data_IF_410874864100
#
_entry.id   IF_410874864100
#
_cell.length_a   1.000
_cell.length_b   1.000
_cell.length_c   1.000
_cell.angle_alpha   90.00
_cell.angle_beta   90.00
_cell.angle_gamma   90.00
#
_symmetry.space_group_name_H-M   'P 1'
#
loop_
_entity.id
_entity.type
_entity.pdbx_description
1 polymer ?
#
# COMPACT_ATOMS: atom_id res chain seq x y z
N UNK A 1 -63.89 -26.36 -41.51
CA UNK A 1 -63.04 -25.73 -40.99
C UNK A 1 -61.34 -25.74 -40.64
N UNK A 2 -60.67 -24.46 -40.82
CA UNK A 2 -59.29 -24.97 -40.36
C UNK A 2 -58.57 -23.74 -40.58
N UNK A 3 -58.26 -22.81 -39.83
CA UNK A 3 -57.38 -21.87 -39.61
C UNK A 3 -56.42 -21.77 -39.28
N UNK A 4 -55.27 -21.89 -40.14
CA UNK A 4 -53.44 -22.09 -39.75
C UNK A 4 -53.08 -20.56 -39.53
N UNK A 5 -52.78 -20.26 -38.46
CA UNK A 5 -52.34 -19.47 -37.74
C UNK A 5 -50.88 -19.39 -37.82
N UNK A 6 -50.03 -18.47 -38.46
CA UNK A 6 -48.38 -18.91 -39.33
C UNK A 6 -48.04 -17.57 -37.65
N UNK A 7 -47.53 -18.52 -37.17
CA UNK A 7 -46.38 -17.35 -36.02
C UNK A 7 -44.84 -17.64 -36.68
N UNK A 8 -45.07 -15.30 -36.99
CA UNK A 8 -43.61 -15.32 -37.19
C UNK A 8 -43.37 -15.19 -36.14
N UNK A 9 -42.18 -15.48 -35.57
CA UNK A 9 -41.22 -15.16 -34.58
C UNK A 9 -39.81 -14.31 -34.83
N UNK A 10 -40.14 -12.85 -35.02
CA UNK A 10 -39.27 -12.09 -35.25
C UNK A 10 -38.25 -12.16 -34.14
N UNK A 11 -37.16 -13.09 -34.44
CA UNK A 11 -36.08 -13.04 -33.77
C UNK A 11 -35.13 -11.64 -33.17
N UNK A 12 -35.72 -11.25 -32.22
CA UNK A 12 -35.22 -9.57 -31.84
C UNK A 12 -33.92 -9.59 -30.99
N UNK A 13 -32.95 -9.71 -31.67
CA UNK A 13 -31.50 -10.21 -30.98
C UNK A 13 -31.44 -9.07 -29.89
N UNK A 14 -32.06 -8.53 -28.87
CA UNK A 14 -31.37 -7.81 -28.03
C UNK A 14 -29.51 -7.88 -27.72
N UNK A 15 -28.99 -7.15 -28.25
CA UNK A 15 -27.75 -6.74 -28.17
C UNK A 15 -27.62 -5.79 -26.85
N UNK A 16 -27.14 -6.69 -25.36
CA UNK A 16 -26.39 -6.65 -24.39
C UNK A 16 -25.55 -5.56 -24.33
N UNK A 17 -25.37 -4.75 -24.40
CA UNK A 17 -24.63 -3.34 -24.00
C UNK A 17 -23.62 -3.71 -22.81
N UNK A 18 -22.88 -4.55 -22.75
CA UNK A 18 -22.11 -4.71 -21.49
C UNK A 18 -20.98 -3.47 -21.35
N UNK A 19 -21.26 -2.84 -20.27
CA UNK A 19 -20.72 -1.71 -20.41
C UNK A 19 -19.76 -2.09 -19.29
N UNK A 20 -18.60 -2.03 -20.54
CA UNK A 20 -16.89 -2.25 -20.01
C UNK A 20 -16.50 -0.96 -18.72
N UNK A 21 -16.85 -1.48 -17.53
CA UNK A 21 -16.67 -1.14 -16.27
C UNK A 21 -14.96 -1.06 -16.09
N UNK A 22 -14.10 -0.52 -17.11
CA UNK A 22 -12.97 -0.50 -16.89
C UNK A 22 -12.91 0.84 -15.68
N UNK A 23 -12.52 -0.48 -14.28
CA UNK A 23 -12.99 1.04 -12.93
C UNK A 23 -11.27 1.81 -13.06
N UNK A 24 -11.55 3.21 -13.20
CA UNK A 24 -10.68 4.02 -13.33
C UNK A 24 -9.26 3.57 -12.59
N UNK A 25 -8.41 2.97 -13.10
CA UNK A 25 -6.65 3.24 -12.37
C UNK A 25 -6.45 4.08 -11.91
N UNK A 26 -5.92 3.94 -10.58
CA UNK A 26 -5.30 5.38 -9.84
C UNK A 26 -4.07 5.65 -10.73
N UNK A 27 -4.23 6.84 -10.96
CA UNK A 27 -2.82 7.47 -11.55
C UNK A 27 -1.28 7.51 -10.43
N UNK A 28 -1.67 7.49 -9.76
CA UNK A 28 -0.59 7.32 -8.54
C UNK A 28 0.35 6.37 -8.66
N UNK A 29 1.55 6.71 -8.49
CA UNK A 29 2.23 5.17 -8.69
C UNK A 29 3.39 5.18 -6.82
N UNK A 30 3.51 4.00 -7.08
CA UNK A 30 4.10 3.72 -5.85
C UNK A 30 6.04 3.91 -6.25
N UNK A 31 6.66 4.43 -5.75
CA UNK A 31 7.85 4.49 -6.10
C UNK A 31 9.08 4.18 -5.55
N UNK A 32 8.82 3.13 -4.50
CA UNK A 32 9.47 2.53 -3.52
C UNK A 32 10.35 3.62 -2.59
N UNK A 33 10.42 2.92 -1.26
CA UNK A 33 11.09 4.29 -0.17
C UNK A 33 12.66 4.77 -0.79
N UNK A 34 13.04 3.69 -1.23
CA UNK A 34 14.52 4.38 -1.79
C UNK A 34 14.44 5.81 -2.23
N UNK A 35 13.37 5.79 -2.88
CA UNK A 35 13.04 7.35 -3.79
C UNK A 35 12.63 8.25 -2.70
N UNK A 36 12.71 8.17 -1.33
CA UNK A 36 12.54 9.40 -0.29
C UNK A 36 13.39 9.57 0.16
N UNK A 37 15.03 9.03 0.13
CA UNK A 37 16.27 9.17 0.50
C UNK A 37 17.13 9.97 0.60
N UNK A 38 16.91 10.55 -0.65
CA UNK A 38 17.74 11.69 -0.56
C UNK A 38 17.12 12.92 0.05
N UNK A 39 16.35 12.81 -0.02
CA UNK A 39 15.52 14.05 0.92
C UNK A 39 15.43 14.17 2.33
N UNK A 40 15.10 12.91 2.53
CA UNK A 40 14.32 12.47 4.40
C UNK A 40 15.61 11.93 4.89
N UNK A 41 16.99 11.63 4.33
CA UNK A 41 17.95 11.27 5.21
C UNK A 41 18.50 12.20 6.32
N UNK A 42 18.37 13.63 5.97
CA UNK A 42 18.88 14.01 6.86
C UNK A 42 18.35 14.90 8.20
N UNK A 43 19.18 15.60 9.78
CA UNK A 43 18.16 15.72 10.58
C UNK A 43 17.27 17.25 9.90
N UNK A 44 17.64 17.97 9.10
CA UNK A 44 16.69 18.93 8.53
C UNK A 44 15.77 18.72 7.84
N UNK A 45 15.02 17.02 7.74
CA UNK A 45 14.00 16.54 7.26
C UNK A 45 13.39 15.36 8.34
N UNK A 46 13.53 15.16 9.70
CA UNK A 46 13.87 14.64 10.46
C UNK A 46 14.23 13.43 10.26
N UNK A 47 14.75 13.31 9.51
CA UNK A 47 16.08 11.99 9.27
C UNK A 47 15.17 10.75 9.23
N UNK A 48 14.22 10.70 8.05
CA UNK A 48 12.75 10.04 8.48
C UNK A 48 13.27 8.76 7.98
N UNK A 49 13.94 8.62 6.40
CA UNK A 49 14.42 7.75 5.82
C UNK A 49 15.31 6.74 6.84
N UNK A 50 16.43 7.10 7.76
CA UNK A 50 17.44 6.71 9.01
C UNK A 50 16.55 6.11 9.92
N UNK A 51 15.29 6.58 9.99
CA UNK A 51 14.35 6.16 11.52
C UNK A 51 13.89 4.58 10.72
N UNK A 52 13.01 4.97 9.55
CA UNK A 52 12.57 3.98 9.12
C UNK A 52 13.75 2.58 8.55
N UNK A 53 15.22 2.86 8.32
CA UNK A 53 15.42 2.47 7.98
C UNK A 53 16.26 1.18 9.19
N UNK A 54 16.35 1.79 10.68
CA UNK A 54 17.11 1.09 11.19
C UNK A 54 15.48 0.49 11.78
N UNK A 55 14.17 0.69 11.03
CA UNK A 55 13.00 0.24 12.37
C UNK A 55 12.71 -1.56 11.64
N UNK A 56 11.85 -2.07 12.43
CA UNK A 56 11.54 -3.49 12.18
C UNK A 56 10.44 -3.09 11.34
N UNK A 57 10.09 -2.46 10.44
CA UNK A 57 9.17 -1.68 8.92
C UNK A 57 9.93 -2.07 8.08
N UNK A 58 11.13 -1.54 7.99
CA UNK A 58 11.86 -2.03 6.79
C UNK A 58 12.56 -3.21 6.68
N UNK A 59 12.97 -4.14 7.80
CA UNK A 59 12.94 -5.53 7.94
C UNK A 59 11.46 -6.15 7.80
N UNK A 60 10.74 -5.86 8.10
CA UNK A 60 9.51 -7.20 7.83
C UNK A 60 9.48 -8.08 6.75
N UNK A 61 9.49 -7.73 5.67
CA UNK A 61 9.70 -9.09 4.59
C UNK A 61 10.58 -9.85 5.06
N UNK A 62 12.07 -9.46 5.59
CA UNK A 62 12.86 -10.06 5.64
C UNK A 62 12.76 -11.55 6.82
N UNK A 63 11.61 -10.59 7.80
CA UNK A 63 11.70 -11.40 8.59
C UNK A 63 10.78 -12.71 8.83
N UNK A 64 10.28 -13.23 7.46
CA UNK A 64 9.33 -14.11 6.70
C UNK A 64 10.07 -15.01 6.33
N UNK A 65 11.19 -14.87 5.99
CA UNK A 65 12.64 -15.62 5.61
C UNK A 65 13.12 -16.06 7.27
N UNK A 66 13.04 -15.78 8.14
CA UNK A 66 13.54 -16.16 9.19
C UNK A 66 12.69 -17.77 9.71
N UNK A 67 13.88 -18.76 10.37
CA UNK A 67 13.57 -19.90 11.09
C UNK A 67 12.18 -20.01 11.76
N UNK A 68 12.01 -18.91 12.89
CA UNK A 68 11.26 -18.67 13.84
C UNK A 68 9.74 -18.80 12.70
N UNK A 69 9.86 -17.69 11.37
CA UNK A 69 8.13 -17.46 10.67
C UNK A 69 7.67 -18.49 10.03
N UNK A 70 9.23 -19.01 9.55
CA UNK A 70 9.20 -20.48 8.84
C UNK A 70 8.02 -21.61 9.76
N UNK A 71 8.59 -22.02 11.01
CA UNK A 71 7.99 -22.75 12.01
C UNK A 71 6.63 -22.52 12.46
N UNK A 72 6.40 -20.53 12.40
CA UNK A 72 4.57 -20.36 12.56
C UNK A 72 4.27 -20.67 11.11
N UNK A 73 4.47 -20.74 10.51
CA UNK A 73 4.24 -20.91 8.83
C UNK A 73 3.96 -22.38 8.63
N UNK A 74 4.29 -23.36 8.80
CA UNK A 74 4.18 -24.51 8.68
C UNK A 74 2.85 -25.03 10.20
N UNK A 75 3.13 -24.61 11.42
CA UNK A 75 1.76 -24.96 11.81
C UNK A 75 0.50 -24.47 11.40
N UNK A 76 0.47 -23.22 10.42
CA UNK A 76 -0.43 -22.67 9.66
C UNK A 76 -0.67 -23.55 8.42
N UNK A 77 -0.01 -24.34 8.02
CA UNK A 77 -0.34 -25.14 6.39
C UNK A 77 0.29 -24.00 5.49
N UNK A 78 1.35 -23.15 6.07
CA UNK A 78 1.84 -21.94 4.84
C UNK A 78 3.10 -22.51 4.85
N UNK A 79 3.27 -22.38 3.37
CA UNK A 79 4.58 -23.77 2.49
C UNK A 79 5.85 -22.78 2.63
N UNK A 80 5.40 -21.42 2.14
CA UNK A 80 6.33 -19.86 2.24
C UNK A 80 5.86 -19.00 2.37
N UNK A 81 6.37 -18.53 3.69
CA UNK A 81 5.36 -16.88 3.94
C UNK A 81 5.88 -15.96 3.29
N UNK A 82 7.02 -16.29 2.60
CA UNK A 82 7.47 -14.93 1.84
C UNK A 82 6.22 -14.69 0.49
N UNK A 83 5.70 -15.91 0.30
CA UNK A 83 5.04 -15.92 -0.77
C UNK A 83 3.18 -15.55 -0.66
N UNK A 84 3.05 -16.29 1.20
CA UNK A 84 1.43 -16.82 0.91
C UNK A 84 1.07 -15.16 1.47
N UNK A 85 -0.26 -14.56 0.93
CA UNK A 85 -0.69 -13.38 1.38
C UNK A 85 -0.88 -12.80 2.74
N UNK A 86 -1.76 -14.49 3.34
CA UNK A 86 -1.81 -14.14 4.88
C UNK A 86 -0.58 -13.76 5.57
N UNK A 87 0.47 -13.59 5.06
CA UNK A 87 1.96 -12.80 5.76
C UNK A 87 2.64 -11.73 4.87
N UNK A 88 2.35 -12.06 3.48
CA UNK A 88 2.96 -10.34 2.49
C UNK A 88 1.96 -9.42 3.16
N UNK A 89 0.78 -9.39 3.29
CA UNK A 89 -0.01 -8.74 3.67
C UNK A 89 0.19 -7.30 4.51
N UNK A 90 0.90 -7.85 5.02
CA UNK A 90 1.26 -6.91 6.21
C UNK A 90 2.81 -6.63 6.24
N UNK A 91 3.78 -7.33 4.95
CA UNK A 91 4.97 -7.69 5.37
C UNK A 91 5.40 -6.85 4.01
N UNK A 92 4.96 -6.77 3.21
CA UNK A 92 5.08 -6.37 1.84
C UNK A 92 4.49 -4.68 1.36
N UNK A 93 5.11 -3.60 0.98
CA UNK A 93 4.47 -2.18 0.78
C UNK A 93 4.12 -3.03 -0.50
N UNK A 94 4.21 -3.44 -1.32
CA UNK A 94 3.63 -4.03 -2.89
C UNK A 94 2.36 -4.90 -2.74
N UNK A 95 1.46 -5.79 -1.43
CA UNK A 95 0.97 -6.62 -1.58
C UNK A 95 -0.73 -5.73 -2.03
N UNK A 96 -1.06 -6.16 -2.62
CA UNK A 96 -2.42 -5.46 -2.85
C UNK A 96 -2.51 -4.62 -4.30
N UNK A 97 -1.30 -4.37 -4.46
CA UNK A 97 -1.55 -2.82 -5.71
C UNK A 97 -1.26 -3.43 -6.89
N UNK A 98 -1.77 -3.16 -7.59
CA UNK A 98 -2.21 -3.74 -9.22
C UNK A 98 -0.42 -3.25 -9.93
N UNK A 99 0.19 -3.75 -10.56
CA UNK A 99 1.56 -3.67 -11.07
C UNK A 99 1.82 -2.42 -11.92
N UNK A 100 0.47 -2.01 -12.55
CA UNK A 100 0.10 -0.53 -13.49
C UNK A 100 0.42 0.57 -12.36
N UNK A 101 0.44 0.16 -10.98
CA UNK A 101 0.85 1.31 -10.25
C UNK A 101 1.69 1.46 -9.11
N UNK A 102 2.56 0.01 -10.09
CA UNK A 102 4.09 0.30 -9.40
C UNK A 102 5.05 0.57 -10.36
N UNK A 103 5.94 1.69 -10.11
CA UNK A 103 6.85 2.24 -10.85
C UNK A 103 7.67 1.40 -11.10
N UNK A 104 8.72 1.52 -11.96
CA UNK A 104 9.71 0.63 -12.52
C UNK A 104 10.84 0.94 -11.12
N UNK A 105 10.76 1.76 -10.64
CA UNK A 105 12.14 2.04 -9.33
C UNK A 105 11.52 1.32 -8.60
N UNK A 106 10.20 0.90 -8.43
CA UNK A 106 9.99 0.53 -6.78
C UNK A 106 10.15 -1.09 -7.24
N UNK A 107 11.25 -1.95 -6.03
CA UNK A 107 11.44 -2.87 -5.89
C UNK A 107 10.70 -3.80 -4.68
N UNK A 108 10.08 -5.29 -4.67
CA UNK A 108 9.64 -5.40 -4.04
C UNK A 108 10.22 -6.02 -2.89
N UNK A 109 10.04 -6.79 -1.64
CA UNK A 109 10.66 -6.79 -0.38
C UNK A 109 11.29 -5.81 0.67
N UNK A 110 10.92 -4.89 0.21
CA UNK A 110 11.39 -3.46 0.74
C UNK A 110 10.66 -3.58 2.93
N UNK A 111 10.27 -4.23 2.74
CA UNK A 111 8.83 -4.54 3.75
C UNK A 111 7.92 -3.70 3.85
N UNK A 112 7.62 -3.36 5.24
CA UNK A 112 6.65 -1.99 5.06
C UNK A 112 7.33 -0.88 5.15
N UNK A 113 7.34 -0.21 3.82
CA UNK A 113 7.89 0.90 3.28
C UNK A 113 6.90 2.67 3.45
N UNK A 114 8.00 3.47 3.31
CA UNK A 114 7.36 4.36 3.52
C UNK A 114 6.06 5.22 3.19
N UNK A 115 5.43 4.42 2.04
CA UNK A 115 4.07 4.46 0.98
C UNK A 115 3.08 3.38 1.92
N UNK A 116 3.32 2.52 2.45
CA UNK A 116 1.62 1.92 3.38
C UNK A 116 1.50 3.25 4.05
N UNK A 117 2.04 4.07 4.39
CA UNK A 117 2.14 4.91 5.62
C UNK A 117 1.49 6.02 5.22
N UNK A 118 2.17 6.75 3.98
CA UNK A 118 2.06 7.74 2.99
C UNK A 118 1.77 8.07 1.71
N UNK A 119 1.34 6.99 1.41
CA UNK A 119 0.51 6.79 0.11
C UNK A 119 1.40 6.49 -0.99
N UNK A 120 0.94 6.73 -2.17
CA UNK A 120 2.01 6.57 -3.42
C UNK A 120 2.26 8.37 -3.74
N UNK A 121 4.05 7.87 -3.95
CA UNK A 121 5.03 8.97 -3.94
C UNK A 121 5.28 9.40 -5.66
N UNK A 122 3.98 9.14 -6.36
CA UNK A 122 4.79 9.64 -7.69
C UNK A 122 4.78 11.07 -7.69
N UNK A 123 3.57 11.70 -7.57
CA UNK A 123 3.23 12.92 -7.59
C UNK A 123 3.81 14.25 -6.92
N UNK A 124 4.28 13.66 -5.60
CA UNK A 124 4.36 14.37 -4.23
C UNK A 124 6.14 14.55 -4.07
N UNK A 125 6.40 13.18 -4.71
CA UNK A 125 8.28 13.33 -5.00
C UNK A 125 9.21 14.71 -4.79
N UNK A 126 8.49 15.91 -5.29
CA UNK A 126 8.92 17.29 -5.80
C UNK A 126 9.48 17.80 -4.80
N UNK A 127 9.98 18.71 -4.74
CA UNK A 127 10.48 19.94 -3.40
C UNK A 127 9.26 20.69 -3.70
N UNK A 128 9.05 20.67 -5.35
CA UNK A 128 7.86 21.91 -5.06
C UNK A 128 6.36 21.70 -4.88
N UNK A 129 6.20 20.49 -5.19
CA UNK A 129 4.85 20.19 -4.94
C UNK A 129 4.77 19.94 -3.13
N UNK A 130 5.75 19.08 -3.00
CA UNK A 130 5.98 19.31 -1.36
C UNK A 130 5.82 20.46 -0.39
N UNK A 131 6.39 21.69 -0.78
CA UNK A 131 6.30 23.08 -1.02
C UNK A 131 4.85 23.41 -1.09
N UNK A 132 3.88 23.08 -1.89
CA UNK A 132 2.97 23.48 -1.99
C UNK A 132 2.10 22.91 -1.48
N UNK A 133 2.26 21.69 -0.71
CA UNK A 133 0.97 20.74 0.04
C UNK A 133 1.85 21.31 1.49
N UNK A 134 2.81 22.00 1.74
CA UNK A 134 3.13 22.67 3.22
C UNK A 134 2.18 24.07 3.38
N UNK A 135 2.44 24.67 2.36
CA UNK A 135 1.72 25.86 1.96
C UNK A 135 0.18 25.86 2.11
N UNK A 136 -0.48 25.03 1.83
CA UNK A 136 -1.42 24.53 1.92
C UNK A 136 -2.36 24.93 0.47
N UNK A 137 -1.26 25.26 -0.68
CA UNK A 137 -1.50 25.49 -1.86
C UNK A 137 -1.99 24.42 -2.72
N UNK A 138 -1.78 23.15 -2.80
CA UNK A 138 -2.53 21.80 -2.96
C UNK A 138 -2.97 20.88 -1.34
N UNK A 139 -3.74 20.17 -1.58
CA UNK A 139 -3.89 18.87 -0.60
C UNK A 139 -3.34 17.95 -1.05
N UNK A 140 -2.66 17.66 -0.16
CA UNK A 140 -1.46 16.11 -0.47
C UNK A 140 -2.77 14.92 -0.69
N UNK A 141 -4.05 14.67 -0.52
CA UNK A 141 -4.62 13.54 -1.04
C UNK A 141 -4.51 13.70 -2.44
N UNK A 142 -5.01 15.13 -3.30
CA UNK A 142 -4.84 15.08 -4.27
C UNK A 142 -4.05 14.73 -5.01
N UNK A 143 -2.53 14.32 -4.81
CA UNK A 143 -1.52 13.77 -5.11
C UNK A 143 -1.12 12.78 -4.94
N UNK A 144 -2.04 12.45 -3.93
CA UNK A 144 -1.63 10.13 -3.28
C UNK A 144 -1.14 10.42 -2.36
N UNK A 145 -0.70 11.65 -1.53
CA UNK A 145 0.06 11.72 -0.63
C UNK A 145 -1.20 11.66 1.00
N UNK A 146 -0.76 10.90 1.91
CA UNK A 146 -2.07 10.31 3.04
C UNK A 146 -0.93 10.70 4.26
N UNK A 147 -1.77 11.06 5.17
CA UNK A 147 -1.91 10.79 6.69
C UNK A 147 -1.77 9.73 7.43
N UNK A 148 -0.89 9.32 7.57
CA UNK A 148 -1.08 8.24 8.83
C UNK A 148 -1.54 8.25 10.34
N UNK A 149 -2.63 7.50 9.98
CA UNK A 149 -3.78 7.79 11.59
C UNK A 149 -3.71 6.19 12.09
N UNK A 150 -4.35 6.03 13.46
CA UNK A 150 -4.48 4.72 14.25
C UNK A 150 -5.10 3.49 12.88
N UNK A 151 -6.41 3.80 12.10
CA UNK A 151 -6.58 3.16 11.35
C UNK A 151 -5.61 2.41 9.98
N UNK A 152 -4.59 2.82 9.82
CA UNK A 152 -3.73 3.03 8.93
C UNK A 152 -2.96 1.61 9.28
N UNK A 153 -2.39 2.25 10.61
CA UNK A 153 -1.79 1.07 12.04
C UNK A 153 -2.47 -0.15 11.89
N UNK A 154 -3.61 0.11 12.30
CA UNK A 154 -4.55 -1.23 12.44
C UNK A 154 -5.06 -1.82 11.31
N UNK A 155 -4.73 -1.78 9.73
CA UNK A 155 -4.54 -2.90 8.89
C UNK A 155 -3.69 -4.15 8.89
N UNK A 156 -2.38 -3.76 10.15
CA UNK A 156 -1.75 -4.75 10.38
C UNK A 156 -1.73 -5.06 11.68
N UNK A 157 -1.61 -4.35 12.36
CA UNK A 157 -1.95 -4.36 13.79
C UNK A 157 -3.27 -4.79 14.34
N UNK A 158 -3.84 -5.78 13.68
CA UNK A 158 -4.88 -6.09 14.39
C UNK A 158 -4.69 -7.58 14.90
N UNK A 159 -5.53 -8.77 15.17
CA UNK A 159 -6.39 -9.87 15.55
C UNK A 159 -5.72 -10.86 14.64
N UNK A 160 -5.96 -10.69 13.35
CA UNK A 160 -5.61 -11.57 12.05
C UNK A 160 -4.24 -11.89 12.22
N UNK A 161 -3.43 -10.93 12.70
CA UNK A 161 -2.07 -11.12 12.95
C UNK A 161 -1.56 -12.18 13.75
N UNK A 162 -1.18 -13.88 12.83
CA UNK A 162 -0.50 -14.78 13.87
C UNK A 162 0.26 -14.56 14.95
N UNK A 163 1.01 -13.40 15.33
CA UNK A 163 1.78 -13.10 15.78
C UNK A 163 1.15 -12.00 16.80
N UNK A 164 0.07 -11.36 16.59
CA UNK A 164 -0.54 -10.34 17.25
C UNK A 164 0.26 -10.17 18.56
N UNK A 165 0.55 -8.72 18.98
CA UNK A 165 1.08 -8.50 20.31
C UNK A 165 -0.27 -7.20 20.53
N UNK A 166 -0.62 -6.93 22.11
CA UNK A 166 -1.08 -5.60 22.25
C UNK A 166 -0.48 -3.97 21.55
N UNK A 167 -1.44 -3.47 20.63
CA UNK A 167 -0.82 -2.39 20.16
C UNK A 167 -1.51 -1.56 20.89
N UNK A 168 -0.87 -0.47 21.19
CA UNK A 168 -1.14 0.89 21.71
C UNK A 168 -0.80 1.99 20.66
N UNK A 169 -1.50 2.75 19.95
CA UNK A 169 -1.22 3.54 18.57
C UNK A 169 -0.13 4.82 19.10
N UNK A 170 -0.64 5.27 20.37
CA UNK A 170 0.01 6.25 21.35
C UNK A 170 2.01 5.80 21.31
N UNK A 171 1.90 5.07 21.91
CA UNK A 171 3.42 4.65 21.87
C UNK A 171 3.86 3.86 21.09
N UNK A 172 3.53 3.57 20.27
CA UNK A 172 4.19 2.70 19.30
C UNK A 172 4.36 4.06 17.87
N UNK A 173 3.61 4.63 17.68
CA UNK A 173 3.82 6.05 16.55
C UNK A 173 5.01 7.17 17.35
N UNK A 174 5.39 7.10 18.56
CA UNK A 174 6.38 7.84 18.98
C UNK A 174 7.68 7.05 18.73
N UNK A 175 7.83 5.92 18.58
CA UNK A 175 9.12 5.11 18.05
C UNK A 175 9.58 5.36 16.64
N UNK A 176 8.52 5.83 16.02
CA UNK A 176 8.67 6.49 14.44
C UNK A 176 8.70 7.64 14.29
N UNK A 177 8.13 8.14 15.48
CA UNK A 177 8.12 9.71 15.19
C UNK A 177 9.49 10.42 14.36
N UNK A 178 9.13 11.02 13.23
CA UNK A 178 10.04 11.91 12.48
C UNK A 178 9.41 13.18 11.83
N UNK A 179 9.18 13.94 12.65
CA UNK A 179 8.61 15.80 12.99
C UNK A 179 9.50 16.16 11.34
N UNK A 180 9.99 17.08 10.73
CA UNK A 180 10.03 17.48 9.92
C UNK A 180 10.26 19.09 11.37
N UNK A 181 11.68 19.40 11.96
CA UNK A 181 11.53 20.52 12.74
C UNK A 181 11.12 21.60 12.20
N UNK A 182 10.67 22.56 12.93
CA UNK A 182 10.04 23.80 12.56
C UNK A 182 11.07 24.59 12.45
N UNK A 183 11.20 25.37 11.50
CA UNK A 183 11.98 26.19 11.24
C UNK A 183 11.84 27.55 11.60
#
# INVERSE_FOLDING_TARGET
MMKIRAFLFSAVAALLVIPNVLGAQSKFKYIGSKACMPCHMTPKSGAAYKIWQASKHAQAFATLATPAAKEIAQKKGIADPQKDERCVKCHDTAFGIAASQLAPTFKPGEGVGCEICHGAGSEYKTMQVMKDIDTGKIKGETVGLMKADEKTCLKCHNAENPVSKPFNFAEASKKIAHPTPKQ
#
